data_IF_483157251939
#
_entry.id   IF_483157251939
#
_cell.length_a   1.000
_cell.length_b   1.000
_cell.length_c   1.000
_cell.angle_alpha   90.00
_cell.angle_beta   90.00
_cell.angle_gamma   90.00
#
_symmetry.space_group_name_H-M   'P 1'
#
loop_
_entity.id
_entity.type
_entity.pdbx_description
1 polymer ?
#
# COMPACT_ATOMS: atom_id res chain seq x y z
N UNK A 1 -2.84 5.33 5.73
CA UNK A 1 -2.25 6.27 5.35
C UNK A 1 -2.34 7.17 4.68
N UNK A 2 -1.91 8.52 4.59
CA UNK A 2 -2.26 9.93 3.11
C UNK A 2 -1.07 9.27 2.38
N UNK A 3 0.06 7.98 2.71
CA UNK A 3 1.28 8.14 1.91
C UNK A 3 0.62 7.51 0.22
N UNK A 4 0.01 7.67 -0.36
CA UNK A 4 -0.88 7.45 -1.39
C UNK A 4 -1.67 6.95 -1.59
N UNK A 5 -2.30 5.82 -2.76
CA UNK A 5 -3.72 5.39 -2.79
C UNK A 5 -3.06 3.87 -2.72
N UNK A 6 -1.56 3.74 -2.99
CA UNK A 6 -1.52 2.35 -2.88
C UNK A 6 -1.77 1.38 -1.74
N UNK A 7 -1.92 1.88 -0.55
CA UNK A 7 -2.04 1.35 0.56
C UNK A 7 -3.55 1.01 0.61
N UNK A 8 -4.68 1.95 0.08
CA UNK A 8 -6.04 1.41 0.17
C UNK A 8 -5.94 0.64 -0.96
N UNK A 9 -5.10 0.71 -2.35
CA UNK A 9 -5.77 -0.65 -3.33
C UNK A 9 -4.96 -2.04 -2.82
N UNK A 10 -4.38 -2.13 -2.16
CA UNK A 10 -3.57 -3.29 -2.10
C UNK A 10 -4.66 -3.81 -0.69
N UNK A 11 -5.53 -3.00 0.13
CA UNK A 11 -6.58 -3.74 1.42
C UNK A 11 -7.89 -3.60 0.33
N UNK A 12 -8.24 -3.79 -1.00
CA UNK A 12 -9.53 -4.21 -1.45
C UNK A 12 -9.03 -5.53 -1.51
N UNK A 13 -8.46 -6.32 -2.01
CA UNK A 13 -8.56 -7.96 -2.52
C UNK A 13 -8.79 -8.35 -1.36
N UNK A 14 -8.23 -7.90 -0.12
CA UNK A 14 -8.53 -8.71 1.48
C UNK A 14 -9.34 -8.21 2.23
N UNK A 15 -10.33 -7.04 1.90
CA UNK A 15 -11.81 -6.77 1.96
C UNK A 15 -12.71 -7.57 1.37
N UNK A 16 -12.43 -7.92 -0.09
CA UNK A 16 -13.29 -8.76 -0.62
C UNK A 16 -13.00 -10.25 -0.02
N UNK A 17 -12.16 -10.52 0.22
CA UNK A 17 -11.70 -12.09 0.57
C UNK A 17 -12.25 -12.44 2.06
N UNK A 18 -12.65 -11.16 3.10
CA UNK A 18 -12.91 -11.18 4.20
C UNK A 18 -14.38 -11.47 4.06
N UNK A 19 -14.78 -10.63 2.68
CA UNK A 19 -16.41 -10.32 3.09
C UNK A 19 -17.38 -11.89 2.30
N UNK A 20 -15.95 -12.24 1.31
CA UNK A 20 -16.35 -13.90 1.02
C UNK A 20 -16.60 -15.01 2.06
N UNK A 21 -15.87 -14.93 2.86
CA UNK A 21 -15.50 -15.89 4.04
C UNK A 21 -17.00 -15.21 5.22
N UNK A 22 -17.60 -14.46 4.85
CA UNK A 22 -18.64 -14.03 5.47
C UNK A 22 -18.28 -13.26 6.92
N UNK A 23 -16.98 -12.59 7.04
CA UNK A 23 -16.95 -11.75 8.12
C UNK A 23 -17.45 -10.57 7.56
N UNK A 24 -18.00 -9.50 8.53
CA UNK A 24 -18.67 -8.36 9.11
C UNK A 24 -17.40 -7.31 8.83
N UNK A 25 -17.25 -6.52 7.88
CA UNK A 25 -15.60 -5.53 8.47
C UNK A 25 -16.55 -4.27 8.03
N UNK A 26 -15.69 -3.44 8.99
CA UNK A 26 -15.56 -2.24 9.23
C UNK A 26 -14.62 -1.42 8.52
N UNK A 27 -14.55 0.04 7.41
CA UNK A 27 -13.33 0.39 6.98
C UNK A 27 -12.74 1.35 7.77
N UNK A 28 -11.76 1.36 8.71
CA UNK A 28 -10.91 2.64 9.54
C UNK A 28 -9.79 3.34 8.21
N UNK A 29 -9.87 4.82 8.09
CA UNK A 29 -8.96 5.35 7.28
C UNK A 29 -9.52 7.01 7.82
N UNK A 30 -8.64 8.06 6.37
CA UNK A 30 -9.49 8.76 6.21
C UNK A 30 -8.53 9.56 4.91
N UNK A 31 -8.59 10.38 4.18
CA UNK A 31 -8.79 11.28 2.81
C UNK A 31 -9.19 10.53 1.50
N UNK A 32 -7.97 10.33 0.86
CA UNK A 32 -7.90 9.88 -0.47
C UNK A 32 -8.31 7.92 -0.28
N UNK A 33 -7.68 7.72 0.48
CA UNK A 33 -7.17 6.26 0.97
C UNK A 33 -9.16 5.89 1.44
N UNK A 34 -9.54 6.18 2.69
CA UNK A 34 -10.86 6.14 2.59
C UNK A 34 -12.17 6.21 1.77
N UNK A 35 -11.71 7.36 0.95
CA UNK A 35 -12.66 7.47 -0.42
C UNK A 35 -12.93 6.45 -1.76
N UNK A 36 -11.11 5.85 -1.94
CA UNK A 36 -11.12 4.41 -2.60
C UNK A 36 -11.86 3.59 -2.08
N UNK A 37 -11.36 3.34 -0.73
CA UNK A 37 -12.33 2.31 -0.60
C UNK A 37 -13.74 1.91 -0.01
N UNK A 38 -14.40 3.11 0.23
CA UNK A 38 -15.84 3.48 0.30
C UNK A 38 -16.56 3.53 -1.21
N UNK A 39 -15.51 3.62 -2.48
CA UNK A 39 -15.87 3.48 -3.89
C UNK A 39 -16.26 2.28 -4.15
N UNK A 40 -15.26 1.18 -3.60
CA UNK A 40 -15.10 0.07 -3.88
C UNK A 40 -16.56 -0.88 -2.64
N UNK A 41 -16.64 -0.42 -1.70
CA UNK A 41 -17.28 -0.85 -0.87
C UNK A 41 -18.43 0.26 0.08
N UNK A 42 -19.07 0.49 -1.05
CA UNK A 42 -20.41 1.31 -0.27
C UNK A 42 -21.21 1.43 0.90
N UNK A 43 -21.60 0.01 0.81
CA UNK A 43 -22.27 -0.28 1.76
C UNK A 43 -21.72 -1.31 2.98
N UNK A 44 -20.64 -1.00 3.33
CA UNK A 44 -19.64 -0.84 4.35
C UNK A 44 -19.90 -0.13 5.31
N UNK A 45 -19.88 -0.23 6.25
CA UNK A 45 -19.67 0.69 7.42
C UNK A 45 -18.23 1.20 8.03
N UNK A 46 -17.86 2.47 8.09
CA UNK A 46 -16.66 3.06 8.20
C UNK A 46 -16.42 3.91 9.53
N UNK A 47 -15.08 3.81 10.07
CA UNK A 47 -14.82 5.21 11.15
C UNK A 47 -13.50 5.86 10.31
N UNK A 48 -13.56 6.85 10.97
CA UNK A 48 -12.16 7.90 10.52
C UNK A 48 -11.47 7.57 11.31
N UNK A 49 -10.12 7.63 11.26
CA UNK A 49 -8.82 7.22 11.88
C UNK A 49 -7.91 8.72 11.68
N UNK A 50 -7.09 9.06 12.66
CA UNK A 50 -6.35 10.24 12.70
C UNK A 50 -6.11 10.47 11.04
N UNK A 51 -6.09 11.69 10.55
CA UNK A 51 -4.66 12.32 9.56
C UNK A 51 -3.45 12.03 10.32
N UNK A 52 -2.25 11.79 8.81
CA UNK A 52 -1.38 12.18 8.79
C UNK A 52 -1.04 12.65 7.58
N UNK A 53 -0.51 14.12 7.99
CA UNK A 53 -0.25 14.98 6.88
C UNK A 53 1.34 15.09 7.16
N UNK A 54 1.91 14.71 5.89
CA UNK A 54 3.57 14.75 5.88
C UNK A 54 3.26 15.48 4.75
N UNK A 55 4.05 16.55 4.75
CA UNK A 55 4.73 17.13 3.58
C UNK A 55 6.20 16.34 3.34
N UNK A 56 6.06 15.80 1.74
CA UNK A 56 7.85 15.56 0.94
C UNK A 56 8.26 17.12 0.66
N UNK A 57 9.41 17.43 0.76
CA UNK A 57 10.04 18.54 0.22
C UNK A 57 10.41 17.93 -1.15
N UNK A 58 10.48 19.05 -2.14
CA UNK A 58 11.04 18.72 -3.24
C UNK A 58 12.42 18.47 -3.19
N UNK A 59 12.63 19.14 -2.18
CA UNK A 59 14.95 18.77 -1.79
C UNK A 59 14.93 17.25 -1.82
N UNK A 60 16.53 17.37 -1.75
CA UNK A 60 17.36 16.56 -1.50
C UNK A 60 17.46 15.73 -0.26
N UNK A 61 16.80 16.50 0.92
CA UNK A 61 16.96 15.79 2.36
C UNK A 61 15.63 15.19 3.00
N UNK A 62 15.14 14.43 2.25
CA UNK A 62 13.85 13.56 2.90
C UNK A 62 14.15 12.74 4.20
N UNK A 63 15.33 12.48 4.98
CA UNK A 63 15.94 12.22 6.11
C UNK A 63 16.09 13.13 7.11
N UNK A 64 15.79 14.45 6.70
CA UNK A 64 15.75 15.35 7.75
C UNK A 64 14.30 16.11 8.11
N UNK A 65 13.61 15.65 6.78
CA UNK A 65 12.60 15.72 6.89
C UNK A 65 11.51 14.91 7.69
N UNK A 66 11.88 13.54 7.55
CA UNK A 66 11.46 12.27 8.58
C UNK A 66 11.86 12.29 9.69
N UNK A 67 13.21 12.90 10.13
CA UNK A 67 13.63 12.98 11.55
C UNK A 67 12.67 14.11 11.79
N UNK A 68 12.23 14.99 11.58
CA UNK A 68 11.58 16.08 12.04
C UNK A 68 10.02 15.97 12.10
N UNK A 69 9.81 14.53 11.38
CA UNK A 69 8.49 13.99 11.61
C UNK A 69 7.98 13.08 12.47
N UNK A 70 9.58 12.32 13.35
CA UNK A 70 9.37 11.48 14.60
C UNK A 70 8.34 12.05 15.45
N UNK A 71 8.55 12.96 16.16
CA UNK A 71 7.55 13.50 17.27
C UNK A 71 5.73 13.48 16.73
N UNK A 72 5.65 13.82 15.73
CA UNK A 72 4.29 13.44 15.00
C UNK A 72 3.82 12.50 14.63
N UNK A 73 5.06 11.62 13.88
CA UNK A 73 3.87 10.29 14.11
C UNK A 73 4.23 9.76 15.37
N UNK A 74 4.71 9.97 16.56
CA UNK A 74 4.61 8.88 17.68
C UNK A 74 3.32 9.33 18.29
N UNK A 75 2.91 11.01 18.30
CA UNK A 75 1.66 12.12 18.44
C UNK A 75 0.39 10.97 17.54
N UNK A 76 0.46 11.10 16.44
CA UNK A 76 -0.19 10.23 15.68
C UNK A 76 -0.85 8.81 15.93
N UNK A 77 0.65 8.17 15.92
CA UNK A 77 0.09 6.85 16.67
C UNK A 77 -0.40 6.74 17.95
N UNK A 78 0.12 7.45 19.07
CA UNK A 78 -1.12 7.85 20.06
C UNK A 78 -2.57 7.80 20.06
N UNK A 79 -2.83 8.84 18.98
CA UNK A 79 -4.47 9.36 18.49
C UNK A 79 -4.81 8.02 17.72
N UNK A 80 -4.39 7.25 17.07
CA UNK A 80 -5.11 6.14 16.31
C UNK A 80 -5.02 5.03 17.81
N UNK A 81 -4.38 4.79 18.53
CA UNK A 81 -4.51 3.91 19.33
C UNK A 81 -5.60 4.61 20.31
N UNK A 82 -5.84 5.85 20.28
CA UNK A 82 -7.19 6.16 21.16
C UNK A 82 -8.30 5.68 20.43
N UNK A 83 -8.40 6.21 19.39
CA UNK A 83 -9.36 6.07 18.64
C UNK A 83 -9.87 4.48 18.04
N UNK A 84 -9.26 3.51 17.94
CA UNK A 84 -9.25 2.23 18.44
C UNK A 84 -9.98 1.68 19.41
N UNK A 85 -9.27 2.43 20.54
CA UNK A 85 -10.05 1.86 21.93
C UNK A 85 -11.44 2.12 21.89
N UNK A 86 -11.64 3.98 21.31
CA UNK A 86 -13.01 3.77 21.44
C UNK A 86 -13.77 3.26 20.65
N UNK A 87 -13.79 2.51 19.62
CA UNK A 87 -14.13 1.84 18.59
C UNK A 87 -14.43 0.09 19.41
N UNK A 88 -13.51 0.01 19.73
CA UNK A 88 -13.71 -1.43 20.51
C UNK A 88 -14.54 -1.51 22.21
N UNK A 89 -14.75 -0.40 22.54
CA UNK A 89 -15.85 -0.04 23.56
C UNK A 89 -17.46 -0.57 23.11
N UNK A 90 -17.29 0.30 21.50
CA UNK A 90 -18.63 0.14 21.20
C UNK A 90 -19.02 -0.99 20.54
N UNK A 91 -17.94 -1.45 19.76
CA UNK A 91 -18.29 -3.01 18.96
C UNK A 91 -17.08 -4.07 19.47
N UNK A 92 -17.73 -4.99 19.47
CA UNK A 92 -16.97 -6.37 19.36
C UNK A 92 -16.47 -6.82 17.87
N UNK A 93 -14.73 -6.41 18.40
CA UNK A 93 -14.19 -6.56 17.06
C UNK A 93 -13.49 -7.68 17.50
N UNK A 94 -13.29 -8.96 16.86
CA UNK A 94 -12.43 -10.13 16.52
C UNK A 94 -11.03 -9.63 16.01
N UNK A 95 -11.02 -8.80 14.97
CA UNK A 95 -9.81 -9.28 14.37
C UNK A 95 -9.30 -7.01 13.72
N UNK A 96 -8.02 -6.94 14.28
CA UNK A 96 -7.87 -5.70 14.07
C UNK A 96 -6.49 -6.14 12.84
N UNK A 97 -6.97 -5.13 11.46
CA UNK A 97 -5.62 -5.46 10.35
C UNK A 97 -5.45 -4.14 10.01
N UNK A 98 -3.99 -3.96 10.20
CA UNK A 98 -3.54 -2.47 10.17
C UNK A 98 -2.05 -2.20 8.91
N UNK A 99 -3.12 -1.68 8.11
CA UNK A 99 -1.70 -1.34 7.03
C UNK A 99 -0.94 -0.01 7.35
N UNK A 100 0.15 -0.28 7.60
CA UNK A 100 0.94 0.49 8.27
C UNK A 100 0.80 1.64 8.90
N UNK A 101 -0.22 1.21 9.92
CA UNK A 101 -0.60 2.19 11.09
C UNK A 101 -0.25 1.93 12.01
N UNK A 102 1.00 2.57 12.78
CA UNK A 102 1.43 2.37 14.01
C UNK A 102 0.62 1.89 15.65
N UNK A 103 -0.38 2.69 15.56
CA UNK A 103 -1.49 2.97 16.66
C UNK A 103 -2.37 2.00 16.76
N UNK A 104 -2.48 0.86 15.72
CA UNK A 104 -4.15 0.12 15.75
C UNK A 104 -3.09 -1.48 16.49
N UNK A 105 -2.64 -1.54 18.11
CA UNK A 105 -2.64 -2.33 18.32
C UNK A 105 -3.09 -2.36 20.15
N UNK A 106 -3.44 -3.81 20.34
CA UNK A 106 -3.78 -3.97 21.55
C UNK A 106 -2.62 -4.46 22.78
N UNK A 107 -2.59 -3.91 23.84
CA UNK A 107 -1.43 -4.48 24.65
C UNK A 107 -1.86 -5.92 25.21
N UNK A 108 -0.83 -7.09 24.92
CA UNK A 108 -0.84 -8.04 25.69
C UNK A 108 -0.87 -8.27 27.17
N UNK A 109 -1.87 -8.59 27.67
CA UNK A 109 -1.55 -8.94 29.22
C UNK A 109 0.02 -9.37 29.69
N UNK A 110 0.52 -8.87 30.51
CA UNK A 110 1.70 -9.34 31.22
C UNK A 110 1.60 -10.49 31.92
N UNK A 111 2.08 -11.54 32.04
CA UNK A 111 2.04 -12.48 32.93
C UNK A 111 1.42 -12.13 34.41
N UNK A 112 1.57 -11.08 34.69
CA UNK A 112 1.25 -10.65 36.07
C UNK A 112 -0.32 -9.97 36.37
N UNK A 113 -0.95 -9.81 34.88
CA UNK A 113 -1.75 -9.23 34.82
C UNK A 113 -3.44 -10.29 35.09
N UNK A 114 -2.94 -11.56 35.69
CA UNK A 114 -3.51 -13.09 35.85
C UNK A 114 -4.30 -13.02 37.01
N UNK A 115 -5.06 -12.16 36.76
CA UNK A 115 -6.37 -11.45 38.58
C UNK A 115 -7.19 -12.74 38.41
N UNK A 116 -7.26 -13.57 39.69
CA UNK A 116 -7.91 -14.81 39.59
C UNK A 116 -9.51 -14.81 39.14
N UNK A 117 -9.95 -15.56 37.96
CA UNK A 117 -11.06 -15.40 37.77
C UNK A 117 -11.89 -15.86 38.62
N UNK A 118 -12.99 -15.12 39.47
CA UNK A 118 -14.30 -15.54 40.20
C UNK A 118 -14.94 -16.02 38.91
N UNK A 119 -15.05 -17.44 39.65
CA UNK A 119 -16.43 -18.03 38.94
C UNK A 119 -17.40 -18.16 38.40
N UNK A 120 -17.99 -16.64 37.65
CA UNK A 120 -19.02 -16.46 37.27
C UNK A 120 -19.06 -16.23 35.68
N UNK A 121 -19.94 -17.35 35.10
CA UNK A 121 -20.13 -18.12 34.07
C UNK A 121 -20.52 -16.89 32.64
N UNK A 122 -20.34 -15.50 33.08
CA UNK A 122 -20.96 -14.74 31.75
C UNK A 122 -19.54 -14.20 31.15
N UNK A 123 -19.41 -14.57 29.53
CA UNK A 123 -18.04 -13.45 29.49
C UNK A 123 -18.56 -12.46 29.32
N UNK A 124 -18.54 -11.13 30.26
CA UNK A 124 -18.63 -9.95 29.96
C UNK A 124 -18.18 -9.73 28.39
N UNK A 125 -18.36 -8.51 28.18
CA UNK A 125 -17.66 -7.98 26.28
C UNK A 125 -16.61 -7.02 27.14
N UNK A 126 -16.03 -6.95 28.30
CA UNK A 126 -14.89 -6.54 28.76
C UNK A 126 -13.75 -7.40 28.30
N UNK A 127 -14.24 -8.70 28.46
CA UNK A 127 -12.81 -10.03 28.12
C UNK A 127 -12.18 -9.96 27.03
N UNK A 128 -13.47 -9.36 25.80
CA UNK A 128 -12.58 -9.74 24.68
C UNK A 128 -11.83 -8.77 23.65
N UNK A 129 -10.96 -9.31 23.43
CA UNK A 129 -9.57 -8.35 22.66
C UNK A 129 -9.47 -9.16 21.57
N UNK A 130 -9.22 -8.01 20.41
CA UNK A 130 -8.97 -8.56 19.31
C UNK A 130 -7.54 -9.04 18.97
N UNK A 131 -7.60 -10.12 17.78
CA UNK A 131 -6.15 -10.22 17.21
C UNK A 131 -5.50 -9.23 16.50
N UNK A 132 -4.55 -8.41 16.74
CA UNK A 132 -4.33 -7.75 16.10
C UNK A 132 -3.11 -7.85 14.90
N UNK A 133 -3.47 -7.82 13.68
CA UNK A 133 -2.42 -7.71 12.45
C UNK A 133 -1.80 -6.46 11.78
N UNK A 134 -0.61 -6.87 11.86
CA UNK A 134 0.38 -5.17 11.05
C UNK A 134 0.51 -5.99 9.51
N UNK A 135 0.26 -5.59 8.70
CA UNK A 135 0.28 -5.88 7.04
C UNK A 135 1.40 -4.49 6.49
N UNK A 136 2.35 -5.37 6.08
CA UNK A 136 3.50 -4.79 5.90
C UNK A 136 4.81 -5.63 4.67
N UNK A 137 5.21 -5.08 3.77
CA UNK A 137 5.96 -5.65 2.38
C UNK A 137 7.41 -5.04 3.12
N UNK A 138 7.75 -3.94 4.22
CA UNK A 138 8.64 -3.40 4.66
C UNK A 138 9.55 -4.02 5.84
N UNK A 139 9.82 -5.31 6.21
CA UNK A 139 10.25 -5.80 7.25
C UNK A 139 11.72 -4.90 7.58
N UNK A 140 12.46 -5.14 6.39
CA UNK A 140 13.74 -4.20 6.02
C UNK A 140 13.41 -2.93 5.58
N UNK A 141 13.31 -1.43 6.31
CA UNK A 141 13.45 0.17 5.65
C UNK A 141 14.79 0.23 5.50
N UNK A 142 14.83 0.79 3.79
CA UNK A 142 15.99 0.95 3.65
C UNK A 142 16.33 2.45 3.79
N UNK A 143 17.63 3.05 4.17
CA UNK A 143 17.80 4.55 4.16
C UNK A 143 18.44 4.90 2.75
N UNK A 144 18.60 5.92 2.63
CA UNK A 144 19.35 6.85 1.46
C UNK A 144 21.01 6.62 1.80
N UNK A 145 21.96 6.55 0.96
CA UNK A 145 22.90 6.20 1.04
C UNK A 145 23.95 6.54 2.35
N UNK A 146 23.99 7.85 2.53
CA UNK A 146 24.87 8.49 3.52
C UNK A 146 24.44 7.78 4.59
N UNK A 147 22.88 7.51 4.86
CA UNK A 147 22.53 7.21 6.46
C UNK A 147 22.12 5.47 6.86
N UNK A 148 22.53 5.05 5.51
CA UNK A 148 22.44 3.01 5.60
C UNK A 148 23.46 2.65 6.75
N UNK A 149 24.52 3.52 7.85
CA UNK A 149 24.58 2.78 8.35
C UNK A 149 23.62 2.35 10.34
N UNK A 150 22.51 3.54 9.74
CA UNK A 150 21.40 3.62 10.84
C UNK A 150 20.57 2.02 10.79
N UNK A 151 20.49 1.61 9.67
CA UNK A 151 19.23 0.56 9.51
C UNK A 151 19.12 0.31 10.30
N UNK A 152 20.63 -0.71 10.71
CA UNK A 152 20.01 -2.18 12.21
C UNK A 152 19.39 -1.15 13.29
N UNK A 153 19.58 -0.12 13.34
CA UNK A 153 18.90 0.80 14.59
C UNK A 153 17.32 1.20 13.99
N UNK A 154 17.36 1.35 13.15
CA UNK A 154 15.61 1.50 12.37
C UNK A 154 14.71 0.21 12.58
N UNK A 155 15.77 -0.54 11.95
CA UNK A 155 15.33 -2.43 12.13
C UNK A 155 15.12 -2.65 13.43
N UNK A 156 16.17 -2.46 14.68
CA UNK A 156 15.18 -2.54 16.28
C UNK A 156 14.28 -1.74 16.41
N UNK A 157 14.01 -0.64 15.94
CA UNK A 157 12.55 0.27 16.27
C UNK A 157 11.75 -0.14 15.46
N UNK A 158 11.87 -0.72 14.70
CA UNK A 158 10.45 -1.13 13.73
C UNK A 158 9.95 -2.44 14.20
N UNK A 159 11.25 -3.04 14.70
CA UNK A 159 10.74 -4.26 15.37
C UNK A 159 10.13 -4.32 16.45
N UNK A 160 10.17 -3.47 17.22
CA UNK A 160 9.90 -2.91 18.09
C UNK A 160 8.35 -2.84 17.96
N UNK A 161 7.72 -1.73 17.26
CA UNK A 161 6.31 -1.50 16.59
C UNK A 161 5.51 -2.54 16.60
N UNK A 162 6.33 -3.56 15.56
CA UNK A 162 5.69 -4.65 14.37
C UNK A 162 5.37 -5.73 15.94
N UNK A 163 6.02 -6.05 16.63
CA UNK A 163 5.96 -6.96 17.98
C UNK A 163 4.98 -6.52 19.01
N UNK A 164 4.36 -5.60 18.99
CA UNK A 164 3.07 -5.27 19.57
C UNK A 164 1.99 -5.98 19.15
N UNK A 165 1.59 -6.23 17.95
CA UNK A 165 0.62 -6.86 16.72
C UNK A 165 1.04 -8.16 17.69
N UNK A 166 -0.15 -8.92 17.58
CA UNK A 166 -0.50 -10.84 17.35
C UNK A 166 0.58 -10.88 16.19
N UNK A 167 0.54 -10.78 14.45
CA UNK A 167 0.43 -11.03 13.94
C UNK A 167 1.49 -10.09 13.18
N UNK A 168 2.51 -10.53 12.02
CA UNK A 168 3.05 -9.94 10.94
C UNK A 168 2.36 -10.44 9.78
N UNK A 169 1.75 -9.49 9.06
CA UNK A 169 1.44 -10.17 7.53
C UNK A 169 1.87 -9.13 6.48
N UNK A 170 3.02 -10.29 5.51
CA UNK A 170 3.74 -9.82 4.68
C UNK A 170 2.84 -10.39 3.44
N UNK A 171 2.49 -9.08 2.61
CA UNK A 171 2.06 -9.42 1.07
C UNK A 171 3.02 -9.75 0.16
N UNK A 172 3.78 -10.79 0.29
CA UNK A 172 4.73 -11.11 -0.69
C UNK A 172 4.90 -12.93 -0.63
N UNK A 173 5.46 -13.38 -1.57
CA UNK A 173 6.03 -14.87 -1.60
C UNK A 173 6.93 -14.88 -0.32
N UNK A 174 6.58 -15.99 0.08
CA UNK A 174 7.50 -16.62 1.37
C UNK A 174 8.51 -17.46 1.05
N UNK A 175 8.70 -17.87 -0.46
CA UNK A 175 9.72 -18.18 -1.53
C UNK A 175 10.50 -17.27 -1.81
N UNK A 176 11.87 -16.70 -1.35
CA UNK A 176 12.65 -15.39 -1.48
C UNK A 176 12.85 -15.53 -3.12
N UNK A 177 13.34 -16.51 -3.89
CA UNK A 177 13.60 -15.90 -5.36
C UNK A 177 12.00 -15.83 -6.16
N UNK A 178 10.74 -15.95 -5.94
CA UNK A 178 10.07 -15.50 -6.37
C UNK A 178 9.67 -14.14 -5.49
N UNK A 179 9.80 -13.38 -4.38
CA UNK A 179 10.02 -12.23 -3.96
C UNK A 179 9.71 -11.06 -4.95
N UNK A 180 8.42 -10.24 -4.65
CA UNK A 180 8.44 -9.12 -6.06
C UNK A 180 8.89 -7.94 -5.06
N UNK A 181 9.10 -8.21 -3.73
CA UNK A 181 9.92 -6.89 -2.90
C UNK A 181 11.00 -7.02 -2.28
N UNK A 182 11.99 -8.31 -2.59
CA UNK A 182 13.01 -8.76 -2.57
C UNK A 182 13.76 -8.74 -1.25
N UNK A 183 15.09 -7.71 -1.02
CA UNK A 183 15.24 -7.43 0.64
C UNK A 183 14.35 -6.83 1.58
N UNK A 184 13.47 -6.17 1.07
CA UNK A 184 12.22 -5.69 1.62
C UNK A 184 11.39 -6.16 2.65
N UNK A 185 11.44 -7.43 2.01
CA UNK A 185 10.49 -7.83 2.51
C UNK A 185 10.83 -9.54 3.03
N UNK A 186 12.25 -9.88 2.71
CA UNK A 186 12.82 -11.17 3.23
C UNK A 186 14.53 -10.55 3.60
N UNK A 187 14.60 -9.47 4.48
CA UNK A 187 15.89 -8.86 5.12
C UNK A 187 17.04 -10.17 5.76
N UNK A 188 18.14 -10.52 5.73
CA UNK A 188 19.12 -11.33 5.78
C UNK A 188 19.22 -11.69 7.68
N UNK A 189 18.68 -10.44 7.91
CA UNK A 189 18.79 -10.54 9.58
C UNK A 189 17.86 -10.05 10.46
N UNK A 190 16.31 -10.57 9.80
CA UNK A 190 15.18 -11.38 10.84
C UNK A 190 15.06 -12.17 11.36
N UNK A 191 15.25 -12.61 13.14
CA UNK A 191 14.58 -13.67 13.50
C UNK A 191 13.32 -13.63 13.14
N UNK A 192 12.99 -14.96 12.60
CA UNK A 192 11.47 -15.19 12.19
C UNK A 192 10.82 -15.66 13.74
N UNK A 193 11.78 -15.92 14.45
CA UNK A 193 11.15 -16.43 15.47
C UNK A 193 11.13 -15.63 16.74
N UNK A 194 11.25 -14.25 16.69
CA UNK A 194 10.33 -13.37 18.26
C UNK A 194 8.72 -14.18 18.55
N UNK A 195 9.46 -14.51 19.56
CA UNK A 195 8.13 -15.51 20.51
C UNK A 195 7.12 -14.57 20.90
N UNK A 196 7.00 -13.60 20.60
CA UNK A 196 5.95 -12.48 20.59
C UNK A 196 5.21 -12.02 19.87
N UNK A 197 5.62 -12.54 18.23
CA UNK A 197 5.05 -12.30 17.03
C UNK A 197 5.17 -12.90 16.00
N UNK A 198 4.03 -13.90 15.70
CA UNK A 198 4.04 -14.93 14.14
C UNK A 198 4.38 -14.07 13.23
N UNK A 199 5.12 -14.03 12.11
CA UNK A 199 5.43 -13.77 10.75
C UNK A 199 5.19 -14.74 9.38
N UNK A 200 4.19 -14.09 8.61
CA UNK A 200 3.63 -14.91 7.89
C UNK A 200 3.26 -14.09 6.83
N UNK A 201 3.63 -14.83 5.63
CA UNK A 201 3.74 -14.51 4.03
C UNK A 201 2.41 -14.85 3.58
N UNK A 202 1.85 -13.88 3.39
CA UNK A 202 -0.17 -14.39 2.70
C UNK A 202 -0.03 -14.38 1.18
N UNK A 203 1.16 -13.76 0.16
CA UNK A 203 1.17 -14.02 -1.22
C UNK A 203 1.17 -12.43 -1.80
N UNK A 204 1.39 -11.99 -2.56
CA UNK A 204 1.24 -10.34 -3.14
C UNK A 204 -0.65 -10.31 -3.10
N UNK A 205 -0.73 -9.15 -2.70
CA UNK A 205 -2.05 -8.70 -2.52
C UNK A 205 -2.57 -7.27 -3.46
N UNK A 206 -3.51 -7.79 -4.37
CA UNK A 206 -3.95 -6.95 -5.85
C UNK A 206 -5.18 -6.95 -6.05
N UNK A 207 -5.58 -5.71 -6.02
CA UNK A 207 -7.04 -5.81 -6.20
C UNK A 207 -7.47 -6.42 -7.85
N UNK A 208 -6.59 -6.78 -9.02
CA UNK A 208 -7.04 -7.47 -10.10
C UNK A 208 -6.42 -8.93 -9.71
N UNK A 209 -6.12 -9.75 -8.55
CA UNK A 209 -6.08 -10.97 -8.18
C UNK A 209 -7.31 -11.76 -8.81
N UNK A 210 -8.89 -11.04 -8.66
CA UNK A 210 -10.07 -11.84 -8.94
C UNK A 210 -10.53 -11.25 -10.05
N UNK A 211 -9.84 -10.49 -10.79
CA UNK A 211 -10.78 -9.37 -11.51
C UNK A 211 -11.48 -10.31 -12.83
N UNK A 212 -12.44 -10.16 -12.64
CA UNK A 212 -13.31 -10.66 -14.27
C UNK A 212 -12.88 -10.16 -15.21
N UNK A 213 -12.73 -10.50 -16.77
CA UNK A 213 -13.04 -9.57 -17.33
C UNK A 213 -13.80 -9.66 -18.44
N UNK A 214 -14.64 -10.14 -18.43
CA UNK A 214 -16.38 -10.30 -18.59
C UNK A 214 -16.76 -8.50 -17.68
N UNK A 215 -16.50 -8.35 -16.96
CA UNK A 215 -16.74 -6.35 -16.42
C UNK A 215 -15.33 -5.58 -17.41
N UNK A 216 -15.06 -5.79 -18.27
CA UNK A 216 -14.29 -5.25 -18.99
C UNK A 216 -14.88 -3.94 -19.45
N UNK A 217 -14.53 -2.56 -19.60
CA UNK A 217 -15.50 -1.77 -20.43
C UNK A 217 -14.14 -1.13 -21.09
N UNK A 218 -13.57 -1.44 -22.24
CA UNK A 218 -13.02 -1.05 -23.38
C UNK A 218 -13.23 0.67 -23.47
N UNK A 219 -12.40 1.38 -23.13
CA UNK A 219 -12.34 2.78 -23.79
C UNK A 219 -12.15 2.37 -24.98
N UNK A 220 -13.12 3.29 -25.74
CA UNK A 220 -12.90 3.23 -27.58
C UNK A 220 -11.58 3.91 -28.53
N UNK A 221 -10.83 4.04 -28.15
CA UNK A 221 -9.55 5.06 -28.00
C UNK A 221 -8.37 3.69 -28.05
N UNK A 222 -7.78 3.32 -29.18
CA UNK A 222 -6.73 2.30 -28.60
C UNK A 222 -5.40 3.19 -28.32
N UNK A 223 -4.47 3.04 -26.94
CA UNK A 223 -3.45 3.91 -26.65
C UNK A 223 -2.30 3.39 -26.69
N UNK A 224 -1.30 3.59 -27.30
CA UNK A 224 -0.06 2.80 -27.38
C UNK A 224 0.61 2.79 -25.72
N UNK A 225 0.65 4.00 -25.64
CA UNK A 225 1.26 4.31 -24.16
C UNK A 225 0.40 4.62 -23.51
N UNK A 226 0.29 3.86 -21.73
CA UNK A 226 -0.04 4.31 -20.90
C UNK A 226 0.18 5.06 -19.60
N UNK A 227 0.06 5.81 -18.90
CA UNK A 227 0.97 6.06 -17.89
C UNK A 227 -0.11 6.35 -16.58
N UNK A 228 0.63 5.30 -15.30
CA UNK A 228 -0.47 5.53 -14.31
C UNK A 228 0.51 6.59 -13.46
N UNK A 229 -0.75 7.46 -12.77
CA UNK A 229 0.39 8.05 -12.01
C UNK A 229 -0.14 7.97 -10.95
N UNK A 230 0.95 7.97 -9.68
CA UNK A 230 0.58 7.86 -8.39
C UNK A 230 1.82 8.15 -7.61
N UNK A 231 1.36 8.67 -5.50
CA UNK A 231 2.31 9.19 -4.97
C UNK A 231 1.81 10.97 -4.44
N UNK A 232 2.74 11.21 -4.10
CA UNK A 232 2.38 12.74 -3.09
C UNK A 232 2.73 13.71 -4.61
N UNK A 233 2.11 14.89 -4.19
CA UNK A 233 2.73 15.75 -4.88
C UNK A 233 3.79 16.77 -4.07
N UNK A 234 4.89 17.24 -4.93
CA UNK A 234 4.54 17.83 -6.32
C UNK A 234 5.34 16.84 -7.15
N UNK A 235 6.16 15.48 -6.76
CA UNK A 235 6.10 14.79 -7.47
C UNK A 235 5.68 14.12 -9.00
N UNK A 236 4.38 13.87 -8.34
CA UNK A 236 2.80 13.52 -9.55
C UNK A 236 3.11 14.27 -10.19
N UNK A 237 2.58 15.29 -9.83
CA UNK A 237 2.97 16.40 -11.01
C UNK A 237 3.98 16.57 -11.92
N UNK A 238 5.03 17.17 -11.43
CA UNK A 238 6.54 17.10 -12.09
C UNK A 238 6.75 15.91 -13.00
N UNK A 239 6.03 14.17 -12.89
CA UNK A 239 6.46 13.01 -13.50
C UNK A 239 5.17 13.33 -14.94
N UNK A 240 3.85 14.11 -14.35
CA UNK A 240 3.13 13.79 -15.81
C UNK A 240 3.57 15.61 -16.59
N UNK A 241 4.33 16.32 -15.93
CA UNK A 241 4.72 17.14 -17.11
C UNK A 241 6.42 16.42 -17.87
N UNK A 242 6.45 15.80 -17.40
CA UNK A 242 7.70 15.21 -18.16
C UNK A 242 6.90 14.13 -19.25
N UNK A 243 6.24 13.55 -18.57
CA UNK A 243 5.66 12.20 -19.74
C UNK A 243 5.06 13.31 -20.37
N UNK A 244 4.40 14.31 -20.65
CA UNK A 244 4.08 15.35 -21.80
C UNK A 244 4.85 15.83 -22.52
N UNK A 245 6.03 16.42 -21.73
CA UNK A 245 6.99 16.92 -22.71
C UNK A 245 7.77 15.67 -23.75
N UNK A 246 7.65 14.53 -23.32
CA UNK A 246 8.11 13.26 -23.59
C UNK A 246 7.82 13.05 -25.16
N UNK A 247 5.96 13.03 -24.84
CA UNK A 247 5.04 11.98 -25.99
C UNK A 247 4.34 13.35 -26.81
N UNK A 248 4.42 14.71 -26.00
CA UNK A 248 3.61 15.35 -26.97
C UNK A 248 4.40 15.44 -28.64
N UNK A 249 3.37 15.73 -29.41
CA UNK A 249 3.58 15.56 -30.87
C UNK A 249 4.53 14.51 -31.63
N UNK A 250 4.93 13.32 -30.42
CA UNK A 250 4.63 12.09 -31.22
C UNK A 250 3.65 11.39 -31.69
N UNK A 251 4.02 10.18 -32.76
CA UNK A 251 3.06 9.37 -33.19
C UNK A 251 2.26 8.55 -32.06
N UNK A 252 2.46 8.69 -31.22
CA UNK A 252 2.42 7.84 -29.84
C UNK A 252 0.83 8.24 -29.31
N UNK A 253 -0.42 7.16 -29.29
CA UNK A 253 -1.68 7.72 -28.46
C UNK A 253 -1.13 7.57 -27.30
N UNK A 254 -1.33 8.38 -26.16
CA UNK A 254 -1.02 8.44 -24.57
C UNK A 254 -2.35 8.68 -23.69
N UNK A 255 -2.22 7.67 -22.92
CA UNK A 255 -3.27 8.29 -21.90
C UNK A 255 -2.26 8.05 -20.23
N UNK A 256 -3.03 9.34 -19.85
CA UNK A 256 -2.11 9.81 -18.66
C UNK A 256 -3.51 9.53 -17.46
N UNK A 257 -3.29 8.34 -16.67
CA UNK A 257 -3.72 8.13 -15.42
C UNK A 257 -3.26 8.89 -14.14
N UNK A 258 -4.44 9.88 -13.99
CA UNK A 258 -3.74 10.93 -12.95
C UNK A 258 -3.68 10.96 -11.77
N UNK A 259 -4.34 9.49 -10.99
CA UNK A 259 -4.77 8.98 -10.04
C UNK A 259 -4.97 10.33 -9.02
N UNK A 260 -5.90 11.22 -9.29
CA UNK A 260 -6.91 11.83 -8.50
C UNK A 260 -8.31 11.65 -8.31
N UNK A 261 -8.48 10.36 -7.56
CA UNK A 261 -9.76 9.65 -6.93
C UNK A 261 -10.87 10.70 -6.69
N UNK A 262 -10.62 11.83 -5.88
CA UNK A 262 -11.80 13.05 -5.63
C UNK A 262 -11.63 14.10 -6.48
N UNK A 263 -11.56 14.02 -7.91
CA UNK A 263 -11.53 15.04 -8.89
C UNK A 263 -12.81 14.38 -9.74
N UNK A 264 -13.51 14.73 -10.13
CA UNK A 264 -14.77 14.73 -11.40
C UNK A 264 -14.02 14.41 -12.51
N UNK A 265 -14.13 13.11 -13.09
CA UNK A 265 -14.20 11.90 -14.09
C UNK A 265 -13.85 12.42 -15.50
N UNK A 266 -13.73 14.09 -15.63
CA UNK A 266 -13.46 14.81 -16.67
C UNK A 266 -12.51 14.35 -17.67
N UNK A 267 -12.26 14.06 -18.79
CA UNK A 267 -11.30 13.59 -20.10
C UNK A 267 -10.59 14.65 -20.60
N UNK A 268 -9.47 14.63 -20.46
CA UNK A 268 -8.95 16.35 -20.75
C UNK A 268 -8.06 15.51 -21.99
N UNK A 269 -8.45 15.96 -23.68
CA UNK A 269 -7.60 15.80 -24.62
C UNK A 269 -6.61 16.58 -24.92
N UNK A 270 -5.39 16.71 -25.08
CA UNK A 270 -4.49 17.60 -25.88
C UNK A 270 -3.36 17.04 -27.04
N UNK A 271 -4.08 17.01 -28.23
CA UNK A 271 -3.25 16.61 -29.41
C UNK A 271 -3.71 14.99 -29.06
N UNK A 272 -2.21 14.08 -28.96
CA UNK A 272 -1.93 12.80 -28.88
C UNK A 272 -1.72 12.43 -27.66
N UNK A 273 -2.32 13.32 -26.03
CA UNK A 273 -1.99 13.09 -25.34
C UNK A 273 -3.69 13.28 -24.55
N UNK A 274 -4.31 11.82 -24.03
CA UNK A 274 -5.47 12.32 -22.82
C UNK A 274 -5.26 11.96 -21.76
N UNK A 275 -5.66 13.08 -20.74
CA UNK A 275 -5.24 12.99 -19.15
C UNK A 275 -6.71 12.63 -18.48
N UNK A 276 -6.85 12.01 -17.51
CA UNK A 276 -7.82 11.34 -17.09
C UNK A 276 -7.27 11.60 -15.31
N UNK A 277 -8.08 11.87 -14.83
CA UNK A 277 -7.95 12.33 -13.15
C UNK A 277 -7.80 11.02 -12.62
N UNK A 278 -9.15 10.16 -12.64
CA UNK A 278 -9.30 8.79 -12.22
C UNK A 278 -9.92 7.96 -13.67
N UNK A 279 -9.80 6.38 -13.24
CA UNK A 279 -10.74 5.19 -14.76
C UNK A 279 -10.78 4.51 -13.54
N UNK A 280 -12.02 3.57 -13.86
CA UNK A 280 -12.33 2.13 -12.95
C UNK A 280 -11.40 1.10 -13.80
N UNK A 281 -11.36 0.26 -12.64
CA UNK A 281 -10.40 -1.18 -12.36
C UNK A 281 -11.12 -1.46 -14.31
N UNK A 282 -12.47 -1.78 -14.82
CA UNK A 282 -13.09 -2.33 -15.78
C UNK A 282 -12.75 -1.36 -17.22
N UNK A 283 -12.20 -0.26 -16.91
CA UNK A 283 -11.65 0.36 -17.83
C UNK A 283 -10.07 0.25 -18.01
N UNK A 284 -9.29 0.01 -16.91
CA UNK A 284 -7.46 0.38 -16.79
C UNK A 284 -7.28 -1.34 -17.15
N UNK A 285 -7.61 -2.12 -16.84
CA UNK A 285 -7.14 -3.63 -17.42
C UNK A 285 -7.20 -3.69 -18.49
N UNK A 286 -8.38 -2.97 -19.52
CA UNK A 286 -8.03 -3.68 -20.88
C UNK A 286 -6.90 -2.82 -21.51
N UNK A 287 -7.23 -1.36 -21.12
CA UNK A 287 -6.05 0.00 -21.48
C UNK A 287 -4.68 -1.05 -21.34
N UNK A 288 -4.12 -1.16 -20.00
CA UNK A 288 -3.02 -2.13 -19.61
C UNK A 288 -2.20 -2.91 -20.74
N UNK A 289 -3.16 -4.07 -20.64
CA UNK A 289 -3.08 -5.22 -21.04
C UNK A 289 -3.27 -4.88 -22.99
N UNK A 290 -3.43 -3.87 -23.32
CA UNK A 290 -3.22 -3.22 -25.12
C UNK A 290 -2.19 -2.57 -25.13
N UNK A 291 -1.99 -1.59 -24.11
CA UNK A 291 -0.49 -0.58 -23.90
C UNK A 291 0.78 -1.71 -24.45
N UNK A 292 1.23 -1.11 -25.35
CA UNK A 292 2.73 -1.11 -25.70
C UNK A 292 3.98 -0.87 -24.71
N UNK A 293 3.54 0.16 -24.23
CA UNK A 293 4.49 0.71 -23.41
C UNK A 293 3.61 1.06 -22.15
N UNK A 294 4.18 0.94 -20.94
CA UNK A 294 3.52 1.38 -19.30
C UNK A 294 4.47 1.98 -18.83
N UNK A 295 4.06 3.25 -18.56
CA UNK A 295 4.99 4.24 -17.66
C UNK A 295 3.78 4.18 -15.77
N UNK A 296 4.92 3.79 -14.99
CA UNK A 296 4.57 3.90 -14.03
C UNK A 296 5.57 4.49 -12.42
N UNK A 297 4.68 4.59 -11.44
CA UNK A 297 6.18 4.85 -10.13
C UNK A 297 6.47 2.93 -9.76
N UNK A 298 7.62 3.17 -9.44
CA UNK A 298 8.11 1.80 -8.90
C UNK A 298 7.45 1.26 -7.34
N UNK A 299 6.67 1.95 -7.11
CA UNK A 299 5.62 1.57 -5.73
C UNK A 299 5.45 0.29 -6.06
N UNK A 300 5.16 -0.72 -4.61
CA UNK A 300 5.16 -2.33 -4.40
C UNK A 300 3.77 -2.34 -4.82
N UNK A 301 2.68 -1.79 -4.13
CA UNK A 301 1.24 -1.62 -4.68
C UNK A 301 1.07 -1.98 -6.35
N UNK A 302 1.73 -0.99 -7.29
CA UNK A 302 1.75 -1.31 -8.16
C UNK A 302 2.82 -2.19 -8.89
N UNK A 303 3.46 -2.75 -8.65
CA UNK A 303 4.24 -4.38 -9.43
C UNK A 303 2.99 -5.19 -8.83
N UNK A 304 2.46 -5.18 -7.87
CA UNK A 304 1.71 -6.30 -7.47
C UNK A 304 0.73 -6.29 -8.61
N UNK A 305 -0.36 -5.00 -8.53
CA UNK A 305 -0.85 -5.10 -9.72
C UNK A 305 -0.76 -5.48 -11.20
N UNK A 306 0.88 -4.80 -12.01
CA UNK A 306 1.26 -5.58 -12.79
C UNK A 306 1.81 -7.51 -12.85
N UNK A 307 2.18 -7.75 -11.68
CA UNK A 307 2.06 -9.09 -11.49
C UNK A 307 0.88 -9.80 -11.85
N UNK A 308 -0.17 -9.26 -11.29
CA UNK A 308 -1.68 -9.87 -11.06
C UNK A 308 -1.78 -10.16 -12.27
N UNK A 309 -1.75 -9.14 -13.27
CA UNK A 309 -2.18 -9.02 -14.48
C UNK A 309 -1.42 -10.06 -15.61
N UNK A 310 0.04 -10.21 -15.23
CA UNK A 310 1.06 -11.31 -15.89
C UNK A 310 1.74 -10.36 -16.71
N UNK A 311 1.65 -8.85 -16.48
CA UNK A 311 2.80 -8.16 -17.20
C UNK A 311 3.83 -7.88 -16.82
N UNK A 312 4.63 -8.28 -15.97
CA UNK A 312 5.78 -8.29 -15.63
C UNK A 312 6.64 -8.95 -15.95
N UNK A 313 8.61 -8.69 -16.63
CA UNK A 313 8.60 -9.44 -17.66
C UNK A 313 9.56 -10.77 -16.72
N UNK A 314 9.22 -11.61 -17.04
CA UNK A 314 10.07 -12.93 -16.70
C UNK A 314 11.65 -12.95 -17.28
N UNK A 315 12.57 -13.42 -16.87
CA UNK A 315 14.24 -13.41 -16.88
C UNK A 315 13.89 -14.00 -18.76
N UNK A 316 13.18 -14.12 -19.54
CA UNK A 316 13.66 -15.12 -20.53
C UNK A 316 12.81 -14.56 -21.98
N UNK A 317 12.14 -13.40 -21.56
CA UNK A 317 11.31 -12.82 -22.29
C UNK A 317 11.36 -11.57 -22.65
N UNK A 318 11.40 -11.30 -24.32
CA UNK A 318 11.08 -9.99 -24.75
C UNK A 318 9.93 -8.85 -23.71
N UNK A 319 10.20 -8.17 -23.12
CA UNK A 319 9.09 -7.40 -22.29
C UNK A 319 7.77 -6.85 -23.30
N UNK A 320 6.68 -7.33 -23.27
CA UNK A 320 5.81 -6.74 -24.02
C UNK A 320 4.29 -6.74 -23.13
N UNK A 321 3.98 -6.08 -22.58
CA UNK A 321 4.30 -4.39 -22.95
C UNK A 321 5.81 -3.79 -22.49
N UNK A 322 6.31 -2.94 -22.76
CA UNK A 322 7.69 -2.46 -22.17
C UNK A 322 7.34 -1.58 -20.86
N UNK A 323 7.68 -2.14 -19.35
CA UNK A 323 7.51 -1.47 -18.46
C UNK A 323 8.51 -0.67 -17.69
N UNK A 324 8.30 1.07 -17.78
CA UNK A 324 9.38 1.40 -17.29
C UNK A 324 8.66 2.31 -15.30
N UNK A 325 9.66 1.62 -14.72
CA UNK A 325 9.18 1.95 -13.41
C UNK A 325 9.97 3.18 -13.06
N UNK A 326 9.32 4.15 -12.78
CA UNK A 326 10.12 5.46 -12.51
C UNK A 326 10.12 5.51 -10.74
N UNK A 327 10.90 5.83 -10.09
CA UNK A 327 11.49 5.84 -8.55
C UNK A 327 10.97 7.67 -7.96
N UNK A 328 9.96 7.30 -7.35
CA UNK A 328 10.03 8.73 -6.80
C UNK A 328 11.54 9.68 -6.20
N UNK A 329 12.09 10.43 -6.92
CA UNK A 329 13.10 10.86 -6.04
C UNK A 329 13.18 11.25 -4.49
N UNK A 330 14.23 10.36 -3.87
CA UNK A 330 14.61 10.36 -2.60
C UNK A 330 13.92 9.50 -1.75
N UNK A 331 12.88 8.44 -2.26
CA UNK A 331 12.30 7.39 -1.78
C UNK A 331 13.06 5.96 -2.16
N UNK A 332 13.95 5.41 -1.11
CA UNK A 332 14.66 4.40 -1.16
C UNK A 332 14.31 3.18 -1.33
N UNK A 333 13.08 2.77 -1.20
CA UNK A 333 11.95 2.05 -1.69
C UNK A 333 11.68 1.64 -2.95
N UNK A 334 11.37 2.54 -3.08
CA UNK A 334 11.19 2.78 -4.70
C UNK A 334 12.38 2.75 -5.89
N UNK A 335 13.08 3.51 -5.39
CA UNK A 335 14.86 3.34 -6.24
C UNK A 335 15.32 1.82 -6.09
N UNK A 336 14.92 0.68 -4.86
CA UNK A 336 15.51 -0.21 -5.05
C UNK A 336 14.41 -0.98 -5.53
N UNK A 337 13.14 -0.66 -5.52
CA UNK A 337 12.35 -1.95 -6.54
C UNK A 337 12.58 -1.67 -7.80
N UNK A 338 12.90 0.03 -8.55
CA UNK A 338 13.35 0.13 -9.50
C UNK A 338 14.58 -0.65 -10.35
N UNK A 339 15.14 -0.57 -9.63
CA UNK A 339 16.50 -1.24 -9.68
C UNK A 339 15.90 -2.84 -9.69
N UNK A 340 15.60 -3.61 -8.57
CA UNK A 340 15.40 -4.48 -8.86
C UNK A 340 14.53 -5.36 -9.90
N UNK A 341 13.53 -4.62 -10.38
CA UNK A 341 12.84 -5.34 -11.78
C UNK A 341 13.65 -4.79 -12.87
N UNK A 342 14.66 -3.85 -13.05
CA UNK A 342 15.16 -3.58 -13.82
C UNK A 342 16.43 -4.81 -14.05
N UNK A 343 17.00 -5.15 -13.32
CA UNK A 343 17.67 -6.37 -13.32
C UNK A 343 17.45 -7.87 -13.11
N UNK A 344 15.75 -7.58 -13.14
CA UNK A 344 15.03 -9.00 -13.57
C UNK A 344 14.46 -9.75 -15.20
#
# INVERSE_FOLDING_TARGET
>A
MNWGLGHASRCIPLVRRLIREGHEVILGGNGESLTLLRKHFPKLRYTYLAPLNLRYSAGKSQVWAMLKALPKLFLWSLKDHAMLQAVLREEPIDYVLSDNRFGLFVHRPTTNDQRPTTNDHRPTTKDHRPTTIYLTHQLHIMLPRPWRWLEPLVARLHARIYTRFNKVWIPDYEDADKSLAGELSHPNDVRRNDVRCTIEYIGPMSRFEDYDRSQDNPIAQNYTVVAVLSGLEPHRTLLEKEIVARYLDTDEQVLIVQGLVNRPNTRFKRRNITLVPSITDAELVPVLMNAKHIIARSGYSTIMDLHALGLLPSKNETPNPQIELIPTPGQPEQEYLSAYFAEK
#
